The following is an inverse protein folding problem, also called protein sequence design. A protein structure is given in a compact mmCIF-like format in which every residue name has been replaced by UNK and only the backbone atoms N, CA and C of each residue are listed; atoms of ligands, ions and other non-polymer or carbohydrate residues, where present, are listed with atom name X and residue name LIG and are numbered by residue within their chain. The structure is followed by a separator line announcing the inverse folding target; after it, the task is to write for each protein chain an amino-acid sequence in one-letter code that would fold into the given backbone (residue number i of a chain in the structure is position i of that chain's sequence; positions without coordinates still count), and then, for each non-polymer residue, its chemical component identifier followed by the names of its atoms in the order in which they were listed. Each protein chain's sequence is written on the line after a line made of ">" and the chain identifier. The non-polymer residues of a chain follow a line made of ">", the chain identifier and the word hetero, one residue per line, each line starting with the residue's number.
data_IF_018904423082
#
_entry.id   IF_018904423082
#
_cell.length_a   1.000
_cell.length_b   1.000
_cell.length_c   1.000
_cell.angle_alpha   90.00
_cell.angle_beta   90.00
_cell.angle_gamma   90.00
#
_symmetry.space_group_name_H-M   'P 1'
#
loop_
_entity.id
_entity.type
_entity.pdbx_description
1 polymer ?
#
# COMPACT_ATOMS: atom_id res chain seq x y z
N UNK A 1 -17.48 1.89 -5.53
CA UNK A 1 -17.95 0.47 -5.65
C UNK A 1 -19.11 0.05 -4.22
N UNK A 2 -18.36 0.63 -2.70
CA UNK A 2 -19.81 0.42 -1.95
C UNK A 2 -20.57 1.25 -1.60
N UNK A 3 -20.56 2.51 -1.87
CA UNK A 3 -21.33 3.72 -1.17
C UNK A 3 -22.50 3.64 -1.79
N UNK A 4 -22.53 3.13 -3.15
CA UNK A 4 -23.97 2.94 -3.80
C UNK A 4 -24.62 1.71 -3.47
N UNK A 5 -23.81 0.45 -2.81
CA UNK A 5 -24.41 -0.27 -2.25
C UNK A 5 -25.11 -0.07 -0.92
N UNK A 6 -24.27 0.49 0.00
CA UNK A 6 -24.95 1.27 1.20
C UNK A 6 -26.33 2.05 1.43
N UNK A 7 -26.38 2.69 0.29
CA UNK A 7 -27.61 3.44 -0.52
C UNK A 7 -28.59 3.18 -0.38
N UNK A 8 -28.51 1.46 -1.36
CA UNK A 8 -29.45 0.68 -1.51
C UNK A 8 -30.02 -0.01 -0.43
N UNK A 9 -29.22 0.27 0.71
CA UNK A 9 -30.21 -0.15 1.99
C UNK A 9 -28.91 -1.77 2.26
N UNK A 10 -27.79 -2.03 1.75
CA UNK A 10 -26.70 -3.63 1.61
C UNK A 10 -26.45 -3.17 2.95
N UNK A 11 -25.90 -4.48 3.44
CA UNK A 11 -25.07 -4.35 4.89
C UNK A 11 -23.59 -4.42 4.13
N UNK A 12 -22.79 -4.25 5.16
CA UNK A 12 -21.29 -4.63 5.23
C UNK A 12 -20.73 -6.10 5.58
N UNK A 13 -20.74 -7.31 4.54
CA UNK A 13 -20.30 -8.43 5.50
C UNK A 13 -19.04 -8.61 6.22
N UNK A 14 -17.82 -7.77 5.86
CA UNK A 14 -17.00 -7.52 6.58
C UNK A 14 -16.03 -7.10 5.67
N UNK A 15 -14.65 -6.74 5.57
CA UNK A 15 -13.42 -5.95 4.80
C UNK A 15 -12.53 -6.95 4.81
N UNK A 16 -11.59 -7.11 4.07
CA UNK A 16 -10.03 -7.96 3.84
C UNK A 16 -9.45 -7.34 5.27
N UNK A 17 -9.20 -6.26 5.73
CA UNK A 17 -8.40 -6.25 6.76
C UNK A 17 -9.12 -6.47 8.38
N UNK A 18 -10.56 -6.95 8.26
CA UNK A 18 -11.15 -7.84 9.29
C UNK A 18 -10.59 -9.19 9.79
N UNK A 19 -10.69 -9.51 8.07
CA UNK A 19 -10.40 -11.56 8.10
C UNK A 19 -8.86 -11.60 8.18
N UNK A 20 -8.07 -10.68 7.52
CA UNK A 20 -6.41 -10.78 6.73
C UNK A 20 -5.83 -9.33 7.45
N UNK A 21 -5.88 -9.23 9.12
CA UNK A 21 -5.17 -8.03 9.56
C UNK A 21 -4.02 -7.90 9.00
N UNK A 22 -3.20 -8.68 8.71
CA UNK A 22 -1.72 -8.62 8.45
C UNK A 22 -1.43 -8.68 6.50
N UNK A 23 -2.46 -9.17 6.05
CA UNK A 23 -2.40 -9.00 4.81
C UNK A 23 -2.18 -7.93 4.02
N UNK A 24 -0.78 -7.99 3.46
CA UNK A 24 -0.48 -6.35 2.66
C UNK A 24 -1.51 -6.22 1.90
N UNK A 25 -1.49 -4.98 1.89
CA UNK A 25 -2.39 -4.52 0.33
C UNK A 25 -1.67 -4.11 -0.91
N UNK A 26 -1.87 -3.18 -1.23
CA UNK A 26 -1.02 -2.42 -2.81
C UNK A 26 0.06 -1.93 -2.56
N UNK A 27 1.08 -3.16 -3.35
CA UNK A 27 2.73 -3.36 -3.08
C UNK A 27 3.19 -2.46 -3.99
N UNK A 28 4.41 -1.54 -4.21
CA UNK A 28 5.32 -1.29 -5.18
C UNK A 28 6.17 -2.57 -5.50
N UNK A 29 6.48 -3.29 -7.04
CA UNK A 29 7.40 -3.68 -7.07
C UNK A 29 7.94 -3.38 -8.52
N UNK A 30 9.07 -3.96 -8.64
CA UNK A 30 10.07 -3.28 -9.90
C UNK A 30 10.62 -5.40 -9.90
N UNK A 31 10.89 -5.00 -11.36
CA UNK A 31 11.97 -6.22 -11.89
C UNK A 31 13.08 -6.30 -11.62
N UNK A 32 13.67 -7.57 -11.17
CA UNK A 32 15.00 -7.76 -10.81
C UNK A 32 16.22 -6.84 -11.52
N UNK A 33 15.69 -7.32 -12.52
CA UNK A 33 17.08 -6.75 -14.11
C UNK A 33 17.31 -5.58 -13.63
N UNK A 34 15.97 -4.76 -13.72
CA UNK A 34 15.87 -3.19 -13.63
C UNK A 34 16.35 -2.64 -12.41
N UNK A 35 16.17 -3.57 -11.22
CA UNK A 35 16.20 -2.70 -9.90
C UNK A 35 18.15 -2.61 -10.06
N UNK A 36 18.69 -3.86 -10.55
CA UNK A 36 19.84 -4.02 -10.64
C UNK A 36 20.43 -2.41 -11.29
N UNK A 37 20.26 -2.44 -12.70
CA UNK A 37 20.44 -1.39 -13.61
C UNK A 37 19.76 -0.01 -13.24
N UNK A 38 19.24 0.19 -12.69
CA UNK A 38 18.35 1.18 -11.62
C UNK A 38 18.49 1.40 -10.47
N UNK A 39 19.96 1.25 -9.53
CA UNK A 39 19.48 1.23 -8.23
C UNK A 39 19.39 2.75 -7.57
N UNK A 40 20.22 3.01 -8.16
CA UNK A 40 19.87 4.89 -7.26
C UNK A 40 18.23 5.38 -7.78
N UNK A 41 18.16 5.64 -9.02
CA UNK A 41 17.09 5.85 -9.45
C UNK A 41 15.60 5.14 -8.18
N UNK A 42 15.92 3.85 -7.90
CA UNK A 42 15.04 3.05 -6.82
C UNK A 42 15.51 3.37 -5.43
N UNK A 43 15.81 3.70 -4.99
CA UNK A 43 16.47 4.55 -3.51
C UNK A 43 16.01 5.91 -3.91
N UNK A 44 15.71 6.08 -4.71
CA UNK A 44 15.64 7.76 -5.04
C UNK A 44 14.12 7.99 -4.75
N UNK A 45 13.44 6.85 -5.36
CA UNK A 45 11.94 6.44 -5.45
C UNK A 45 11.56 6.24 -4.37
N UNK A 46 12.02 5.55 -3.62
CA UNK A 46 11.84 5.23 -1.96
C UNK A 46 12.05 5.96 -0.99
N UNK A 47 12.58 6.67 -1.20
CA UNK A 47 13.36 8.03 -0.48
C UNK A 47 11.84 8.88 -0.62
N UNK A 48 11.64 9.34 -1.68
CA UNK A 48 10.43 10.26 -2.52
C UNK A 48 9.00 9.98 -1.87
N UNK A 49 8.89 8.72 -2.07
CA UNK A 49 7.89 8.00 -1.91
C UNK A 49 7.08 8.24 0.19
N UNK A 50 8.36 7.77 0.76
CA UNK A 50 8.55 7.70 1.77
C UNK A 50 8.22 9.58 2.55
N UNK A 51 8.56 10.18 2.13
CA UNK A 51 8.83 11.76 1.87
C UNK A 51 7.38 12.50 1.83
N UNK A 52 6.93 12.01 0.97
CA UNK A 52 5.38 12.31 0.20
C UNK A 52 4.36 11.59 1.40
N UNK A 53 4.64 10.40 1.99
CA UNK A 53 4.00 9.80 3.52
C UNK A 53 4.14 10.88 4.70
N UNK A 54 5.08 11.38 5.20
CA UNK A 54 5.73 11.77 5.80
C UNK A 54 4.80 13.15 5.82
N UNK A 55 4.91 13.89 4.60
CA UNK A 55 4.32 15.53 3.79
C UNK A 55 2.92 15.31 4.17
N UNK A 56 2.48 14.32 3.59
CA UNK A 56 0.91 14.12 3.89
C UNK A 56 0.43 14.00 5.37
N UNK A 57 0.82 13.45 6.52
CA UNK A 57 0.87 13.70 7.42
C UNK A 57 1.28 14.60 8.28
N UNK A 58 1.68 15.46 8.22
CA UNK A 58 2.04 16.68 8.50
C UNK A 58 1.30 17.75 8.47
N UNK A 59 0.58 18.06 10.19
CA UNK A 59 -0.69 18.91 10.51
C UNK A 59 -0.64 20.61 9.47
N UNK A 60 0.91 20.42 9.21
CA UNK A 60 1.20 21.98 8.67
C UNK A 60 0.52 21.81 7.17
N UNK A 61 0.79 20.67 6.58
CA UNK A 61 0.38 20.54 5.18
C UNK A 61 -1.10 19.83 5.12
N UNK A 62 -2.03 20.05 5.68
CA UNK A 62 -3.09 19.14 5.77
C UNK A 62 -4.25 20.22 4.84
N UNK A 63 -4.18 21.12 4.74
CA UNK A 63 -5.30 22.02 4.14
C UNK A 63 -4.80 21.70 2.51
N UNK A 64 -3.47 21.61 2.11
CA UNK A 64 -3.02 21.57 0.59
C UNK A 64 -2.95 20.29 0.73
N UNK A 65 -3.00 19.54 1.26
CA UNK A 65 -3.20 18.16 0.91
C UNK A 65 -4.95 17.41 0.53
N UNK A 66 -5.59 17.99 1.08
CA UNK A 66 -7.83 17.71 1.52
C UNK A 66 -7.46 18.45 0.00
N UNK A 67 -6.34 19.82 -0.27
CA UNK A 67 -7.32 20.48 -1.70
C UNK A 67 -6.95 19.83 -3.08
N UNK A 68 -5.54 18.69 -2.87
CA UNK A 68 -5.45 18.19 -4.29
C UNK A 68 -6.21 17.16 -4.60
N UNK A 69 -7.10 16.16 -3.73
CA UNK A 69 -7.98 15.25 -3.88
C UNK A 69 -8.80 15.54 -4.79
N UNK A 70 -9.46 16.55 -4.84
CA UNK A 70 -10.98 17.11 -5.64
C UNK A 70 -10.34 16.59 -7.18
N UNK A 71 -9.06 17.81 -7.85
CA UNK A 71 -8.38 17.39 -9.33
C UNK A 71 -8.11 16.29 -9.46
N UNK A 72 -8.06 15.21 -8.92
CA UNK A 72 -7.46 14.30 -9.01
C UNK A 72 -8.27 12.87 -8.86
N UNK A 73 -9.18 12.75 -8.07
CA UNK A 73 -9.66 11.80 -7.91
C UNK A 73 -11.54 12.04 -8.17
N UNK A 74 -11.71 13.44 -8.47
CA UNK A 74 -13.16 14.12 -8.58
C UNK A 74 -13.95 13.50 -7.77
N UNK A 75 -13.47 13.93 -6.83
CA UNK A 75 -14.42 13.65 -5.46
C UNK A 75 -15.34 14.68 -4.85
N UNK A 76 -16.00 14.76 -4.48
CA UNK A 76 -16.48 16.32 -2.87
C UNK A 76 -15.23 16.23 -1.80
N UNK A 77 -15.71 18.24 -1.64
CA UNK A 77 -14.49 18.43 -0.55
C UNK A 77 -14.62 17.66 1.09
N UNK A 78 -16.09 17.06 1.45
CA UNK A 78 -16.05 16.28 2.16
C UNK A 78 -15.91 14.87 1.96
N UNK A 79 -15.47 14.41 1.06
CA UNK A 79 -14.75 13.23 0.87
C UNK A 79 -13.41 13.04 0.79
N UNK A 80 -12.68 14.02 0.35
CA UNK A 80 -11.83 14.43 0.41
C UNK A 80 -11.26 14.54 1.73
N UNK A 81 -12.12 15.35 2.66
CA UNK A 81 -11.25 15.51 3.91
C UNK A 81 -11.60 13.78 4.80
N UNK A 82 -12.18 13.22 4.47
CA UNK A 82 -12.85 12.14 5.37
C UNK A 82 -12.00 11.09 4.53
N UNK A 83 -11.39 11.30 3.20
CA UNK A 83 -10.40 10.30 2.96
C UNK A 83 -8.59 10.70 3.37
N UNK A 84 -8.38 11.35 3.46
CA UNK A 84 -7.82 11.69 4.24
C UNK A 84 -7.35 11.89 5.34
N UNK A 85 -8.72 12.05 6.57
CA UNK A 85 -8.41 11.70 7.95
C UNK A 85 -7.82 9.69 8.23
N UNK A 86 -9.00 9.35 6.41
CA UNK A 86 -8.68 7.77 6.93
C UNK A 86 -7.25 7.58 6.88
N UNK A 87 -6.74 8.03 5.54
CA UNK A 87 -5.45 7.77 5.64
C UNK A 87 -4.40 8.49 6.57
N UNK A 88 -4.22 9.38 7.10
CA UNK A 88 -3.13 9.68 7.88
C UNK A 88 -3.23 8.78 9.36
N UNK A 89 -4.29 8.04 9.78
CA UNK A 89 -4.89 7.39 11.15
C UNK A 89 -4.21 6.30 10.70
N UNK A 90 -3.09 5.43 9.14
CA UNK A 90 -3.16 3.93 9.16
C UNK A 90 -1.74 4.23 9.20
N UNK A 91 -0.72 3.77 9.96
CA UNK A 91 0.71 3.72 10.04
C UNK A 91 1.28 4.10 9.09
N UNK A 92 2.91 3.97 8.73
CA UNK A 92 3.29 4.23 7.40
C UNK A 92 3.16 2.88 6.66
N UNK A 93 3.77 2.50 5.54
CA UNK A 93 3.45 1.01 5.21
C UNK A 93 5.15 0.30 5.24
N UNK A 94 5.04 -0.17 5.79
CA UNK A 94 6.15 -1.36 5.47
C UNK A 94 5.68 -2.85 4.86
N UNK A 95 7.09 -3.40 4.47
CA UNK A 95 6.63 -4.72 3.89
C UNK A 95 7.79 -5.45 4.96
N UNK A 96 7.13 -6.63 5.65
CA UNK A 96 7.81 -7.98 5.86
C UNK A 96 7.51 -8.84 5.20
N UNK A 97 8.66 -10.09 6.01
CA UNK A 97 8.52 -11.24 5.35
C UNK A 97 7.08 -12.27 6.04
N UNK A 98 6.27 -11.52 6.80
CA UNK A 98 5.75 -12.63 6.98
C UNK A 98 3.82 -12.37 6.33
N UNK A 99 4.45 -10.66 5.87
CA UNK A 99 2.75 -10.32 5.82
C UNK A 99 3.06 -10.83 4.01
N UNK A 100 4.30 -11.56 3.44
CA UNK A 100 4.50 -11.69 1.76
C UNK A 100 4.24 -12.93 2.22
N UNK A 101 4.34 -13.89 2.70
CA UNK A 101 4.47 -15.43 3.36
C UNK A 101 2.96 -15.84 3.08
N UNK A 102 2.21 -14.35 3.53
CA UNK A 102 0.58 -15.01 3.61
C UNK A 102 -0.05 -14.83 2.22
N UNK A 103 0.77 -13.56 1.58
CA UNK A 103 0.44 -13.52 0.42
C UNK A 103 0.39 -15.22 -0.61
N UNK A 104 1.98 -15.16 -0.36
CA UNK A 104 1.98 -16.47 -1.16
C UNK A 104 1.24 -18.11 -1.07
N UNK A 105 1.15 -18.05 0.27
CA UNK A 105 0.29 -19.19 0.85
C UNK A 105 -1.41 -19.32 0.14
N UNK A 106 -2.20 -17.78 0.47
CA UNK A 106 -3.43 -17.60 -0.47
C UNK A 106 -3.08 -17.81 -1.80
N UNK A 107 -2.51 -17.10 -2.38
CA UNK A 107 -2.18 -17.70 -3.78
C UNK A 107 -2.19 -19.23 -3.77
N UNK A 108 -1.35 -19.57 -3.28
CA UNK A 108 -0.86 -20.77 -3.90
C UNK A 108 -2.28 -21.70 -3.46
N UNK A 109 -3.01 -21.70 -2.71
CA UNK A 109 -4.17 -22.10 -2.00
C UNK A 109 -5.09 -22.30 -2.95
N UNK A 110 -5.18 -21.22 -3.57
CA UNK A 110 -6.70 -20.80 -4.21
C UNK A 110 -5.98 -20.85 -5.90
N UNK A 111 -4.99 -20.80 -6.17
CA UNK A 111 -4.66 -21.45 -7.73
C UNK A 111 -4.28 -22.88 -7.90
N UNK A 112 -4.37 -23.93 -6.50
CA UNK A 112 -3.94 -25.15 -6.41
C UNK A 112 -2.30 -25.89 -7.06
N UNK A 113 -1.98 -24.75 -6.77
CA UNK A 113 -0.03 -24.84 -7.35
C UNK A 113 0.07 -26.56 -7.02
N UNK A 114 0.42 -27.26 -7.60
CA UNK A 114 1.52 -28.41 -7.01
C UNK A 114 3.12 -28.62 -7.26
N UNK A 115 3.58 -27.12 -7.97
CA UNK A 115 5.02 -26.75 -7.25
C UNK A 115 5.33 -26.51 -6.46
N UNK A 116 6.87 -25.94 -5.61
CA UNK A 116 7.21 -25.66 -4.12
C UNK A 116 6.96 -24.45 -3.77
N UNK A 117 6.37 -24.03 -3.55
CA UNK A 117 6.27 -22.62 -2.85
C UNK A 117 7.57 -21.85 -2.54
N UNK A 118 7.07 -20.83 -3.08
CA UNK A 118 9.07 -19.56 -3.30
C UNK A 118 9.03 -19.31 -1.54
N UNK A 119 9.83 -18.87 -0.78
CA UNK A 119 10.02 -18.51 0.10
C UNK A 119 9.67 -17.19 -0.19
N UNK A 120 9.49 -15.85 1.04
CA UNK A 120 10.10 -14.47 0.68
C UNK A 120 11.17 -13.76 0.77
N UNK A 121 11.98 -14.39 0.80
CA UNK A 121 13.52 -13.65 -0.03
C UNK A 121 13.42 -14.13 -1.08
N UNK A 122 13.11 -15.13 -1.95
CA UNK A 122 12.82 -14.85 -3.27
C UNK A 122 12.10 -13.91 -4.34
N UNK A 123 11.46 -12.91 -3.52
CA UNK A 123 10.73 -11.92 -3.89
C UNK A 123 11.00 -10.79 -3.73
N UNK A 124 11.47 -10.46 -2.36
CA UNK A 124 12.34 -9.57 -1.23
C UNK A 124 12.90 -9.38 -1.66
N UNK A 125 13.75 -7.73 -1.80
CA UNK A 125 15.07 -7.20 -1.34
C UNK A 125 14.99 -5.86 -0.96
N UNK A 126 15.53 -6.08 0.88
CA UNK A 126 15.42 -4.83 1.22
C UNK A 126 16.73 -4.02 1.14
N UNK A 127 17.80 -4.70 0.88
CA UNK A 127 18.96 -3.67 0.41
C UNK A 127 18.78 -2.33 0.11
N UNK A 128 17.99 -2.21 -0.81
CA UNK A 128 17.70 -1.37 -1.17
C UNK A 128 16.57 0.09 -0.35
N UNK A 129 15.65 -0.67 0.66
CA UNK A 129 15.31 0.34 1.69
C UNK A 129 16.27 0.69 2.67
N UNK A 130 17.12 -0.23 2.98
CA UNK A 130 18.28 0.07 3.80
C UNK A 130 19.55 1.42 2.96
N UNK A 131 19.80 1.27 1.89
CA UNK A 131 20.42 2.19 1.22
C UNK A 131 19.15 3.74 1.34
N UNK A 132 17.96 3.17 1.52
CA UNK A 132 17.63 4.66 1.28
C UNK A 132 17.22 4.97 2.99
N UNK A 133 17.70 4.26 3.93
CA UNK A 133 17.49 4.96 4.97
C UNK A 133 16.45 4.64 6.14
N UNK A 134 15.83 3.23 5.61
CA UNK A 134 14.85 2.45 6.14
C UNK A 134 15.63 1.05 7.21
#
# INVERSE_FOLDING_TARGET
>A
FDRNLFAAGFGALGTTTQFFPTYPGSIAAARRSWAVQHADQLVGFIRAFRGACHWLRDPAHKAEAIALLPERLNISADLASRAFDAFVKKPLPVIDAAGLQQVIDVYWEAEGLQRPKGAPAKYMDLSYQQRAGL
#
